data_IF_283944553544
#
_entry.id   IF_283944553544
#
_cell.length_a   1.000
_cell.length_b   1.000
_cell.length_c   1.000
_cell.angle_alpha   90.00
_cell.angle_beta   90.00
_cell.angle_gamma   90.00
#
_symmetry.space_group_name_H-M   'P 1'
#
loop_
_entity.id
_entity.type
_entity.pdbx_description
1 polymer ?
#
# COMPACT_ATOMS: atom_id res chain seq x y z
N UNK A 1 -4.00 -8.31 -21.91
CA UNK A 1 -3.94 -8.19 -20.72
C UNK A 1 -2.45 -8.20 -20.84
N UNK A 2 -1.52 -9.38 -21.35
CA UNK A 2 0.05 -9.10 -21.32
C UNK A 2 0.76 -8.16 -21.72
N UNK A 3 -0.02 -7.24 -22.61
CA UNK A 3 0.74 -5.92 -23.06
C UNK A 3 0.69 -4.97 -21.85
N UNK A 4 -1.01 -4.70 -21.38
CA UNK A 4 -1.14 -3.91 -20.27
C UNK A 4 -0.20 -4.43 -19.23
N UNK A 5 0.21 -5.63 -18.35
CA UNK A 5 1.20 -6.17 -17.33
C UNK A 5 2.75 -5.56 -18.13
N UNK A 6 3.26 -6.01 -18.85
CA UNK A 6 4.01 -5.31 -19.63
C UNK A 6 4.88 -4.13 -19.82
N UNK A 7 3.98 -3.01 -20.08
CA UNK A 7 3.82 -1.51 -20.20
C UNK A 7 3.88 -1.39 -18.56
N UNK A 8 3.18 -1.72 -17.37
CA UNK A 8 3.13 -1.47 -16.09
C UNK A 8 4.44 -2.02 -15.50
N UNK A 9 5.18 -2.72 -15.31
CA UNK A 9 6.49 -3.24 -15.35
C UNK A 9 7.16 -2.47 -16.23
N UNK A 10 7.47 -2.24 -17.50
CA UNK A 10 8.15 -1.20 -17.61
C UNK A 10 8.27 0.03 -16.97
N UNK A 11 7.19 0.87 -16.63
CA UNK A 11 6.85 2.20 -16.07
C UNK A 11 7.77 2.06 -15.05
N UNK A 12 7.12 1.15 -13.79
CA UNK A 12 7.84 0.41 -12.65
C UNK A 12 9.27 0.63 -12.46
N UNK A 13 9.84 -0.26 -13.59
CA UNK A 13 11.46 -0.68 -14.17
C UNK A 13 11.99 0.70 -14.39
N UNK A 14 11.30 1.64 -14.75
CA UNK A 14 11.89 3.26 -15.01
C UNK A 14 12.17 4.11 -13.92
N UNK A 15 11.01 4.09 -13.28
CA UNK A 15 10.49 4.48 -12.23
C UNK A 15 11.47 4.11 -10.60
N UNK A 16 11.76 3.16 -10.63
CA UNK A 16 12.72 2.66 -9.58
C UNK A 16 13.58 3.33 -8.63
N UNK A 17 14.41 4.14 -10.44
CA UNK A 17 16.20 4.99 -10.15
C UNK A 17 14.82 6.80 -9.96
N UNK A 18 13.84 6.92 -10.35
CA UNK A 18 13.03 8.43 -10.08
C UNK A 18 13.64 8.84 -8.46
N UNK A 19 14.05 10.49 -8.77
CA UNK A 19 13.92 11.28 -7.85
C UNK A 19 13.19 11.18 -6.35
N UNK A 20 12.04 10.94 -6.93
CA UNK A 20 11.15 10.48 -5.62
C UNK A 20 12.02 8.86 -4.63
N UNK A 21 11.70 8.15 -5.64
CA UNK A 21 12.19 6.78 -4.73
C UNK A 21 13.90 7.27 -4.32
N UNK A 22 15.01 7.80 -4.91
CA UNK A 22 15.86 7.96 -4.38
C UNK A 22 15.61 8.69 -3.09
N UNK A 23 14.92 10.17 -3.25
CA UNK A 23 14.59 10.96 -1.65
C UNK A 23 14.25 9.78 -0.57
N UNK A 24 13.40 8.73 -1.18
CA UNK A 24 12.59 7.71 0.03
C UNK A 24 14.16 6.90 0.67
N UNK A 25 14.74 6.87 -0.34
CA UNK A 25 16.59 5.82 0.12
C UNK A 25 17.18 6.65 0.52
N UNK A 26 17.07 7.69 1.17
CA UNK A 26 18.16 8.53 1.91
C UNK A 26 18.67 7.72 2.70
N UNK A 27 19.60 7.60 3.62
CA UNK A 27 20.32 7.05 4.94
C UNK A 27 19.72 7.63 5.93
N UNK A 28 19.22 8.82 5.98
CA UNK A 28 18.23 9.63 7.01
C UNK A 28 16.93 9.03 7.26
N UNK A 29 16.15 8.79 6.12
CA UNK A 29 14.97 8.21 5.93
C UNK A 29 15.23 6.54 6.59
N UNK A 30 16.02 5.84 6.03
CA UNK A 30 15.74 4.32 6.34
C UNK A 30 16.17 4.53 8.14
N UNK A 31 17.03 5.05 8.24
CA UNK A 31 17.26 4.84 9.98
C UNK A 31 16.61 5.32 10.76
N UNK A 32 15.65 5.98 10.22
CA UNK A 32 14.52 6.55 10.63
C UNK A 32 12.95 5.75 10.67
N UNK A 33 13.20 4.69 9.90
CA UNK A 33 12.44 3.34 9.51
C UNK A 33 12.84 2.54 10.88
N UNK A 34 13.93 1.92 10.58
CA UNK A 34 15.01 1.23 11.46
C UNK A 34 14.73 1.76 13.18
N UNK A 35 15.19 2.98 13.43
CA UNK A 35 14.67 3.31 14.69
C UNK A 35 13.27 3.50 15.06
N UNK A 36 12.51 3.81 14.60
CA UNK A 36 11.02 3.80 15.14
C UNK A 36 10.10 3.18 13.47
N UNK A 37 10.23 1.56 14.02
CA UNK A 37 9.01 1.41 13.17
C UNK A 37 7.85 1.47 12.55
N UNK A 38 7.51 2.09 13.88
CA UNK A 38 6.15 2.49 13.94
C UNK A 38 5.69 3.47 13.05
N UNK A 39 6.76 4.38 12.31
CA UNK A 39 6.92 5.59 11.68
C UNK A 39 6.37 5.18 10.00
N UNK A 40 6.65 3.85 9.85
CA UNK A 40 6.20 3.40 8.21
C UNK A 40 4.42 3.40 7.75
N UNK A 41 4.02 3.38 9.07
CA UNK A 41 2.89 2.99 8.56
C UNK A 41 2.05 4.85 9.23
N UNK A 42 0.85 4.67 8.94
CA UNK A 42 -0.02 5.69 9.65
C UNK A 42 -0.31 5.14 10.93
N UNK A 43 -0.61 6.51 12.09
CA UNK A 43 -0.61 5.78 13.39
C UNK A 43 -1.76 4.87 13.18
N UNK A 44 -2.83 5.24 13.12
CA UNK A 44 -3.80 4.57 13.14
C UNK A 44 -4.16 2.94 12.81
N UNK A 45 -3.65 2.96 11.34
CA UNK A 45 -3.08 1.51 10.57
C UNK A 45 -1.96 0.83 11.30
N UNK A 46 -1.31 1.54 11.89
CA UNK A 46 0.12 0.49 13.15
C UNK A 46 -0.78 0.01 13.98
N UNK A 47 -1.80 0.92 14.64
CA UNK A 47 -2.35 0.41 15.79
C UNK A 47 -3.28 -0.79 15.61
N UNK A 48 -4.07 -1.08 14.19
CA UNK A 48 -4.66 -1.99 13.72
C UNK A 48 -3.42 -3.40 13.95
N UNK A 49 -2.99 -2.75 13.09
CA UNK A 49 -1.64 -4.23 12.92
C UNK A 49 -1.44 -4.49 14.43
N UNK A 50 -0.82 -3.77 14.84
CA UNK A 50 -0.60 -4.32 16.25
C UNK A 50 -1.77 -5.00 17.09
N UNK A 51 -2.94 -4.42 17.16
CA UNK A 51 -4.41 -4.64 17.83
C UNK A 51 -4.39 -6.66 17.00
N UNK A 52 -4.37 -6.20 16.27
CA UNK A 52 -5.44 -7.56 15.35
C UNK A 52 -4.09 -8.52 14.86
N UNK A 53 -2.38 -8.50 15.07
CA UNK A 53 -1.60 -9.44 15.04
C UNK A 53 -1.21 -9.90 16.31
N UNK A 54 -1.23 -9.16 17.32
CA UNK A 54 -0.86 -9.63 18.70
C UNK A 54 0.93 -9.73 18.84
N UNK A 55 1.32 -9.15 18.09
CA UNK A 55 2.98 -9.13 17.68
C UNK A 55 3.76 -9.22 16.43
N UNK A 56 4.50 -9.16 15.90
CA UNK A 56 5.06 -9.34 14.64
C UNK A 56 6.17 -11.02 14.98
N UNK A 57 6.56 -11.12 15.87
CA UNK A 57 7.66 -11.56 16.31
C UNK A 57 7.52 -13.03 15.59
N UNK A 58 8.13 -13.72 14.82
CA UNK A 58 7.66 -14.61 14.01
C UNK A 58 6.97 -15.29 12.87
N UNK A 59 6.04 -14.47 13.06
CA UNK A 59 5.13 -14.44 11.68
C UNK A 59 5.46 -14.01 10.57
N UNK A 60 5.14 -14.72 9.29
CA UNK A 60 5.34 -14.67 7.85
C UNK A 60 4.20 -13.93 7.49
N UNK A 61 5.11 -12.55 7.00
CA UNK A 61 4.84 -11.46 6.33
C UNK A 61 4.86 -11.31 4.64
N UNK A 62 3.77 -11.36 3.98
CA UNK A 62 4.33 -10.94 2.32
C UNK A 62 3.81 -9.31 2.33
N UNK A 63 4.80 -8.50 1.77
CA UNK A 63 4.28 -7.14 1.54
C UNK A 63 4.41 -6.84 0.45
N UNK A 64 3.47 -6.95 -0.82
CA UNK A 64 3.39 -7.07 -2.13
C UNK A 64 3.30 -5.59 -2.66
N UNK A 65 3.67 -5.48 -3.73
CA UNK A 65 4.19 -3.80 -4.00
C UNK A 65 5.02 -3.04 -3.48
N UNK A 66 5.93 -3.75 -2.76
CA UNK A 66 6.18 -3.13 -1.72
C UNK A 66 7.31 -2.07 -1.83
N UNK A 67 7.93 -1.06 -3.18
CA UNK A 67 8.21 0.00 -3.59
C UNK A 67 9.18 0.59 -2.93
N UNK A 68 9.08 1.06 -2.32
CA UNK A 68 10.23 1.69 -1.27
C UNK A 68 10.84 0.61 -0.30
N UNK A 69 10.14 -0.32 0.00
CA UNK A 69 10.31 -0.87 1.19
C UNK A 69 9.93 -0.73 2.55
N UNK A 70 9.54 0.53 2.72
CA UNK A 70 9.93 0.73 4.61
C UNK A 70 9.25 0.14 5.35
N UNK A 71 7.64 -0.22 4.91
CA UNK A 71 6.54 -1.17 5.56
C UNK A 71 7.38 -2.48 5.90
N UNK A 72 7.79 -3.01 4.87
CA UNK A 72 8.66 -4.64 4.79
C UNK A 72 9.97 -3.97 5.62
N UNK A 73 10.76 -3.10 6.17
CA UNK A 73 12.06 -3.16 6.80
C UNK A 73 11.38 -2.75 8.34
N UNK A 74 10.04 -2.06 8.25
CA UNK A 74 9.31 -1.90 9.90
C UNK A 74 9.18 -3.33 10.56
N UNK A 75 8.31 -4.10 9.57
CA UNK A 75 8.06 -5.32 9.88
C UNK A 75 9.04 -6.39 10.60
N UNK A 76 10.05 -6.31 9.47
CA UNK A 76 11.29 -7.28 10.18
C UNK A 76 11.59 -6.39 11.06
N UNK A 77 12.50 -5.31 11.67
CA UNK A 77 12.95 -4.92 12.33
C UNK A 77 11.66 -5.02 13.86
N UNK A 78 10.44 -5.33 13.76
CA UNK A 78 9.81 -6.10 14.41
C UNK A 78 8.93 -7.46 14.84
N UNK A 79 10.28 -8.23 14.03
CA UNK A 79 10.80 -9.78 14.39
C UNK A 79 9.60 -10.34 13.69
N UNK A 80 8.88 -10.25 12.45
CA UNK A 80 8.61 -10.71 11.07
C UNK A 80 9.60 -11.42 10.46
N UNK A 81 9.13 -12.90 10.00
CA UNK A 81 9.80 -13.14 8.70
C UNK A 81 9.02 -12.23 7.14
N UNK A 82 10.28 -11.58 7.06
CA UNK A 82 9.42 -10.96 5.74
C UNK A 82 9.59 -11.05 4.06
N UNK A 83 8.97 -11.47 3.62
CA UNK A 83 9.18 -11.55 2.02
C UNK A 83 8.78 -10.53 1.51
N UNK A 84 9.10 -9.18 0.77
CA UNK A 84 8.78 -7.96 -0.08
C UNK A 84 8.90 -8.37 -1.30
N UNK A 85 7.60 -8.23 -1.99
CA UNK A 85 7.92 -8.27 -3.54
C UNK A 85 7.11 -7.11 -4.38
N UNK A 86 7.34 -7.27 -5.61
CA UNK A 86 6.96 -5.99 -6.53
C UNK A 86 7.32 -6.47 -7.97
N UNK A 87 6.80 -6.10 -8.83
CA UNK A 87 6.50 -5.97 -10.19
C UNK A 87 7.58 -6.11 -10.72
N UNK A 88 8.66 -4.57 -10.22
CA UNK A 88 9.85 -4.25 -10.29
C UNK A 88 10.67 -5.10 -10.24
N UNK A 89 11.50 -5.72 -10.83
CA UNK A 89 13.45 -6.12 -10.53
C UNK A 89 14.20 -5.32 -9.54
N UNK A 90 13.87 -4.15 -10.22
CA UNK A 90 15.06 -2.80 -9.72
C UNK A 90 14.60 -2.56 -8.58
N UNK A 91 12.86 -2.53 -8.19
CA UNK A 91 12.50 -2.17 -6.70
C UNK A 91 13.23 -3.30 -5.79
N UNK A 92 12.97 -4.20 -6.50
CA UNK A 92 13.98 -5.48 -5.12
C UNK A 92 15.23 -5.62 -5.04
N UNK A 93 15.80 -4.98 -5.88
CA UNK A 93 17.21 -5.27 -6.02
C UNK A 93 17.92 -3.98 -4.61
N UNK A 94 17.02 -2.83 -5.06
CA UNK A 94 17.54 -1.68 -4.20
C UNK A 94 17.05 -1.87 -2.79
N UNK A 95 15.83 -2.91 -2.93
CA UNK A 95 15.25 -3.13 -1.28
C UNK A 95 16.26 -3.91 -1.08
N UNK A 96 16.80 -5.28 -1.19
CA UNK A 96 17.68 -6.07 -1.13
C UNK A 96 18.80 -5.72 -0.52
N UNK A 97 19.50 -4.52 -1.43
CA UNK A 97 20.82 -3.92 -1.09
C UNK A 97 20.76 -2.85 0.37
N UNK A 98 19.63 -2.46 0.80
CA UNK A 98 19.27 -1.60 1.76
C UNK A 98 19.37 -2.85 3.13
N UNK A 99 18.63 -3.76 2.78
CA UNK A 99 18.39 -4.80 3.73
C UNK A 99 19.21 -5.42 4.03
N UNK A 100 20.25 -5.81 3.40
CA UNK A 100 22.06 -6.28 3.27
C UNK A 100 22.76 -5.15 4.48
N UNK A 101 22.91 -3.90 3.55
CA UNK A 101 24.06 -2.69 4.33
C UNK A 101 23.09 -2.42 5.99
N UNK A 102 22.05 -3.06 6.34
CA UNK A 102 21.24 -3.12 7.61
C UNK A 102 21.53 -3.76 8.55
N UNK A 103 21.77 -4.93 8.36
CA UNK A 103 21.45 -6.61 8.55
C UNK A 103 20.10 -7.11 8.52
N UNK A 104 19.49 -6.68 7.68
CA UNK A 104 17.81 -7.26 7.87
C UNK A 104 17.96 -8.50 7.48
N UNK A 105 17.21 -9.16 7.83
CA UNK A 105 16.99 -10.86 7.21
C UNK A 105 15.69 -10.60 6.68
N UNK A 106 15.57 -10.86 5.32
CA UNK A 106 14.54 -11.00 4.67
C UNK A 106 14.53 -11.12 3.01
N UNK A 107 13.16 -11.51 2.36
CA UNK A 107 13.34 -12.11 1.44
C UNK A 107 12.57 -11.23 -0.06
N UNK A 108 13.45 -11.05 -1.20
CA UNK A 108 12.82 -9.99 -2.23
C UNK A 108 12.64 -10.94 -3.15
N UNK A 109 10.86 -11.00 -3.65
CA UNK A 109 10.51 -12.02 -4.93
C UNK A 109 10.41 -10.83 -6.43
N UNK A 110 10.62 -10.79 -7.26
CA UNK A 110 9.34 -10.48 -8.31
C UNK A 110 8.73 -10.87 -8.56
N UNK A 111 7.71 -10.75 -8.26
CA UNK A 111 5.95 -10.88 -8.40
C UNK A 111 4.97 -9.98 -9.17
N UNK A 112 4.02 -10.33 -10.06
CA UNK A 112 2.79 -9.55 -9.96
C UNK A 112 1.72 -9.45 -8.91
N UNK A 113 1.85 -8.64 -8.58
CA UNK A 113 0.37 -8.91 -7.07
C UNK A 113 -0.91 -9.20 -7.92
N UNK A 114 -1.38 -9.27 -8.74
CA UNK A 114 -2.21 -9.51 -8.64
C UNK A 114 -2.65 -11.71 -9.13
N UNK A 115 -1.27 -12.03 -9.44
CA UNK A 115 -1.32 -13.13 -9.47
C UNK A 115 -0.10 -13.73 -8.77
N UNK A 116 0.72 -13.29 -7.83
CA UNK A 116 1.47 -13.90 -6.62
C UNK A 116 2.21 -14.98 -7.50
N UNK A 117 2.31 -15.37 -8.20
CA UNK A 117 2.61 -16.59 -9.39
C UNK A 117 3.88 -17.31 -7.93
N UNK A 118 5.00 -16.82 -7.56
CA UNK A 118 5.87 -17.62 -7.06
C UNK A 118 5.61 -18.36 -5.32
N UNK A 119 4.28 -17.56 -4.89
CA UNK A 119 4.18 -18.29 -3.87
C UNK A 119 2.84 -19.40 -3.20
N UNK A 120 3.77 -20.19 -2.76
CA UNK A 120 2.30 -21.15 -2.34
C UNK A 120 1.46 -21.02 -2.04
N UNK A 121 0.42 -21.98 -1.11
CA UNK A 121 -1.01 -21.89 -0.73
C UNK A 121 -0.72 -21.69 1.10
N UNK A 122 -1.89 -20.97 1.52
CA UNK A 122 -1.51 -20.88 3.13
C UNK A 122 0.18 -21.02 3.71
N UNK A 123 0.39 -19.88 3.04
CA UNK A 123 2.16 -19.70 3.16
C UNK A 123 2.06 -18.50 4.57
N UNK A 124 1.13 -17.19 4.73
CA UNK A 124 1.47 -16.01 5.24
C UNK A 124 0.58 -15.56 6.52
N UNK A 125 0.66 -15.08 7.25
CA UNK A 125 0.04 -15.28 8.57
C UNK A 125 -0.74 -13.44 8.18
N UNK A 126 -0.25 -12.57 7.92
CA UNK A 126 -0.31 -11.42 6.89
C UNK A 126 0.23 -11.23 5.67
N UNK A 127 -0.84 -10.31 5.04
CA UNK A 127 -0.33 -9.41 3.68
C UNK A 127 -0.78 -8.31 3.73
N UNK A 128 0.13 -7.22 3.31
CA UNK A 128 -0.04 -6.11 3.87
C UNK A 128 0.03 -4.94 2.51
N UNK A 129 -0.34 -4.53 2.09
CA UNK A 129 -0.49 -3.29 0.98
C UNK A 129 -0.28 -1.85 1.14
N UNK A 130 0.39 -1.36 0.25
CA UNK A 130 0.68 0.33 0.93
C UNK A 130 0.14 1.13 -0.79
N UNK A 131 -0.66 2.21 -0.27
CA UNK A 131 -0.39 3.37 -0.56
C UNK A 131 -0.25 3.47 -2.30
N UNK A 132 -1.55 3.08 -2.99
CA UNK A 132 -1.17 3.67 -4.47
C UNK A 132 -1.46 2.03 -5.25
N UNK A 133 -1.49 0.93 -4.92
CA UNK A 133 -1.49 -0.21 -5.05
C UNK A 133 -3.08 -0.37 -6.08
N UNK A 134 -4.23 -0.23 -5.71
CA UNK A 134 -5.13 -0.03 -6.37
C UNK A 134 -5.59 0.31 -7.88
N UNK A 135 -4.52 1.31 -8.04
CA UNK A 135 -4.44 2.60 -9.02
C UNK A 135 -4.09 1.37 -10.40
N UNK A 136 -3.28 0.51 -9.89
CA UNK A 136 -2.54 -0.22 -10.84
C UNK A 136 -2.78 -1.47 -11.19
N UNK A 137 -4.09 -2.17 -10.37
CA UNK A 137 -4.86 -3.03 -10.66
C UNK A 137 -5.81 -3.07 -10.97
N UNK A 138 -6.04 -3.60 -12.16
CA UNK A 138 -7.11 -4.01 -13.18
C UNK A 138 -8.11 -4.89 -12.66
N UNK A 139 -7.66 -5.86 -12.06
CA UNK A 139 -8.95 -7.20 -11.44
C UNK A 139 -8.72 -6.85 -9.76
N UNK A 140 -9.22 -6.18 -9.27
CA UNK A 140 -9.46 -6.60 -7.78
C UNK A 140 -9.45 -7.84 -7.28
N UNK A 141 -10.68 -8.48 -7.70
CA UNK A 141 -11.35 -9.53 -7.52
C UNK A 141 -10.01 -10.76 -7.78
N UNK A 142 -9.33 -10.75 -8.88
CA UNK A 142 -8.35 -11.43 -9.06
C UNK A 142 -6.66 -11.17 -8.10
N UNK A 143 -6.57 -9.96 -7.47
CA UNK A 143 -5.53 -10.18 -6.69
C UNK A 143 -6.12 -10.07 -5.43
N UNK A 144 -7.24 -10.08 -5.17
CA UNK A 144 -7.73 -10.88 -3.55
C UNK A 144 -8.04 -11.96 -3.26
N UNK A 145 -8.14 -12.75 -4.49
CA UNK A 145 -8.08 -14.16 -4.34
C UNK A 145 -7.23 -14.87 -4.43
N UNK A 146 -6.26 -14.12 -4.83
CA UNK A 146 -4.61 -14.56 -5.01
C UNK A 146 -4.22 -14.06 -3.49
N UNK A 147 -4.52 -13.10 -2.76
CA UNK A 147 -4.17 -12.57 -1.53
C UNK A 147 -5.24 -13.65 -0.55
N UNK A 148 -5.94 -14.39 -0.53
CA UNK A 148 -6.46 -15.41 -0.09
C UNK A 148 -5.86 -16.14 0.36
N UNK A 149 -5.65 -16.98 -0.93
CA UNK A 149 -4.84 -18.14 -1.76
C UNK A 149 -3.45 -18.20 -0.35
N UNK A 150 -2.55 -17.50 -0.73
CA UNK A 150 -1.06 -17.20 0.17
C UNK A 150 -1.44 -16.90 1.31
N UNK A 151 -2.33 -16.51 1.88
CA UNK A 151 -2.94 -16.35 3.67
C UNK A 151 -3.24 -17.95 4.37
N UNK A 152 -2.26 -18.05 5.50
CA UNK A 152 -3.14 -19.05 5.96
C UNK A 152 -4.86 -19.31 6.15
N UNK A 153 -5.06 -20.28 6.77
CA UNK A 153 -6.49 -19.76 7.57
C UNK A 153 -6.46 -19.11 8.67
N UNK A 154 -7.23 -18.40 9.18
CA UNK A 154 -7.44 -17.24 10.10
C UNK A 154 -5.86 -15.94 9.46
N UNK A 155 -5.51 -16.03 8.50
CA UNK A 155 -4.29 -14.80 8.07
C UNK A 155 -5.27 -13.29 7.98
N UNK A 156 -4.17 -13.10 7.92
CA UNK A 156 -5.05 -11.18 7.68
C UNK A 156 -4.46 -10.60 6.65
N UNK A 157 -5.39 -10.04 6.40
CA UNK A 157 -5.13 -8.89 4.66
C UNK A 157 -5.30 -7.47 5.38
N UNK A 158 -4.18 -6.85 5.12
CA UNK A 158 -4.53 -5.34 5.49
C UNK A 158 -4.23 -4.68 4.21
N UNK A 159 -5.09 -3.74 4.09
CA UNK A 159 -4.57 -2.81 2.93
C UNK A 159 -4.95 -1.18 3.09
N UNK A 160 -4.17 -0.31 3.03
CA UNK A 160 -3.89 1.28 3.30
C UNK A 160 -3.86 1.83 1.63
N UNK A 161 -4.88 2.31 1.59
CA UNK A 161 -4.45 3.34 0.13
C UNK A 161 -5.28 4.53 0.14
N UNK A 162 -4.98 5.37 -0.70
CA UNK A 162 -5.64 6.73 -1.25
C UNK A 162 -7.55 6.23 -1.12
N UNK A 163 -7.84 7.28 -0.33
CA UNK A 163 -9.43 6.51 -0.57
C UNK A 163 -10.26 7.09 -1.81
N UNK A 164 -11.26 5.89 -2.20
CA UNK A 164 -11.54 6.21 -3.66
C UNK A 164 -12.51 7.26 -3.92
N UNK A 165 -12.60 7.98 -3.00
CA UNK A 165 -13.56 9.63 -3.05
C UNK A 165 -12.68 10.56 -3.41
N UNK A 166 -11.30 10.34 -3.67
CA UNK A 166 -10.19 10.97 -3.99
C UNK A 166 -9.59 11.20 -5.67
N UNK A 167 -10.54 9.78 -6.24
CA UNK A 167 -10.04 9.68 -7.41
C UNK A 167 -10.83 10.29 -8.73
N UNK A 168 -12.19 11.03 -8.41
CA UNK A 168 -12.92 12.06 -9.44
C UNK A 168 -11.86 13.33 -9.23
N UNK A 169 -11.33 13.67 -8.52
CA UNK A 169 -10.64 15.19 -8.34
C UNK A 169 -9.44 15.14 -9.24
N UNK A 170 -9.16 16.31 -9.74
CA UNK A 170 -7.90 16.69 -10.59
C UNK A 170 -6.78 16.53 -9.50
N UNK A 171 -5.39 15.79 -9.74
CA UNK A 171 -4.31 15.84 -9.25
C UNK A 171 -4.08 17.19 -8.26
N UNK A 172 -4.18 18.03 -8.54
CA UNK A 172 -4.12 19.60 -7.53
C UNK A 172 -5.30 19.63 -6.60
N UNK A 173 -6.39 19.09 -6.32
CA UNK A 173 -7.40 18.60 -5.76
C UNK A 173 -7.38 19.67 -4.46
N UNK A 174 -6.24 19.37 -3.68
CA UNK A 174 -6.07 20.27 -2.25
C UNK A 174 -5.63 21.52 -2.41
N UNK A 175 -5.37 21.90 -3.39
CA UNK A 175 -5.24 23.24 -3.85
C UNK A 175 -6.34 24.16 -4.79
N UNK A 176 -7.04 23.32 -5.49
CA UNK A 176 -7.99 23.44 -6.67
C UNK A 176 -8.67 22.04 -6.42
N UNK A 177 -10.08 22.19 -5.93
CA UNK A 177 -10.73 20.94 -5.93
C UNK A 177 -11.68 21.34 -6.99
N UNK A 178 -11.18 20.04 -8.37
CA UNK A 178 -12.01 20.30 -9.38
C UNK A 178 -12.64 18.61 -9.61
N UNK A 179 -13.57 18.64 -10.06
CA UNK A 179 -14.29 17.12 -10.07
C UNK A 179 -13.87 16.72 -12.11
N UNK A 180 -13.01 15.81 -12.34
CA UNK A 180 -12.67 15.90 -13.96
C UNK A 180 -13.37 14.33 -14.51
N UNK A 181 -14.10 13.50 -13.07
CA UNK A 181 -15.15 12.58 -13.60
C UNK A 181 -15.84 11.97 -12.62
N UNK A 182 -17.05 11.47 -13.00
CA UNK A 182 -17.83 10.76 -11.95
C UNK A 182 -17.13 9.93 -11.24
N UNK A 183 -17.69 9.62 -10.13
CA UNK A 183 -17.13 8.92 -8.91
C UNK A 183 -17.57 7.05 -9.23
N UNK A 184 -18.77 6.87 -10.21
CA UNK A 184 -19.04 5.86 -10.55
C UNK A 184 -18.62 5.24 -12.43
N UNK A 185 -17.61 6.06 -12.87
CA UNK A 185 -16.60 5.72 -13.31
C UNK A 185 -16.05 5.66 -13.59
N UNK A 186 -15.23 3.99 -13.36
CA UNK A 186 -14.69 2.96 -13.28
C UNK A 186 -13.39 3.04 -14.41
N UNK A 187 -13.81 3.69 -15.86
CA UNK A 187 -12.79 3.57 -16.64
C UNK A 187 -11.52 3.81 -16.20
N UNK A 188 -10.79 3.43 -16.86
CA UNK A 188 -9.47 3.19 -16.79
C UNK A 188 -8.95 4.92 -17.53
N UNK A 189 -8.59 5.70 -17.03
CA UNK A 189 -7.80 6.74 -17.52
C UNK A 189 -6.27 7.10 -17.08
N UNK A 190 -5.35 6.21 -17.43
CA UNK A 190 -4.10 6.21 -16.79
C UNK A 190 -3.97 5.14 -15.88
N UNK A 191 -5.07 5.36 -14.59
CA UNK A 191 -4.86 4.86 -13.25
C UNK A 191 -6.55 4.30 -13.28
N UNK A 192 -6.18 3.16 -12.91
CA UNK A 192 -7.91 2.50 -12.22
C UNK A 192 -8.26 3.27 -11.39
N UNK A 193 -9.49 3.34 -11.41
CA UNK A 193 -10.34 3.82 -10.34
C UNK A 193 -11.85 3.04 -9.66
N UNK A 194 -11.27 2.39 -8.07
CA UNK A 194 -12.18 1.36 -7.60
C UNK A 194 -13.43 1.97 -6.84
N UNK A 195 -14.33 1.85 -6.84
CA UNK A 195 -14.97 2.53 -5.36
C UNK A 195 -15.22 1.31 -4.52
N UNK A 196 -15.34 1.88 -3.32
CA UNK A 196 -15.24 1.62 -1.56
C UNK A 196 -15.75 -0.08 -1.96
N UNK A 197 -16.77 -0.04 -2.27
CA UNK A 197 -18.02 -1.26 -2.57
C UNK A 197 -17.28 -2.51 -3.49
N UNK A 198 -16.52 -1.80 -4.14
CA UNK A 198 -15.89 -2.89 -5.51
C UNK A 198 -14.57 -3.76 -4.80
N UNK A 199 -13.48 -2.41 -4.39
CA UNK A 199 -12.80 -3.36 -2.83
C UNK A 199 -13.11 -4.32 -1.82
N UNK A 200 -14.22 -3.84 -1.08
CA UNK A 200 -14.70 -4.60 -0.35
C UNK A 200 -16.14 -5.94 -1.01
N UNK A 201 -16.72 -5.98 -1.75
CA UNK A 201 -16.95 -7.00 -3.07
C UNK A 201 -15.97 -8.05 -2.98
N UNK A 202 -14.46 -7.35 -3.76
CA UNK A 202 -13.20 -8.54 -4.02
C UNK A 202 -13.06 -9.05 -2.65
N UNK A 203 -12.86 -8.39 -2.14
CA UNK A 203 -12.59 -9.12 -0.93
C UNK A 203 -13.37 -9.65 -0.15
N UNK A 204 -14.85 -10.06 -0.06
CA UNK A 204 -15.95 -10.60 -0.01
C UNK A 204 -15.82 -11.93 -0.86
N UNK A 205 -15.72 -11.60 -2.12
CA UNK A 205 -16.07 -12.55 -2.91
C UNK A 205 -14.86 -13.57 -2.95
N UNK A 206 -13.48 -13.30 -1.88
CA UNK A 206 -12.68 -13.83 -2.64
C UNK A 206 -12.50 -14.94 -0.43
N UNK A 207 -13.76 -15.19 -0.33
CA UNK A 207 -13.69 -15.69 1.29
C UNK A 207 -13.17 -14.88 2.13
N UNK A 208 -12.41 -13.34 2.18
CA UNK A 208 -11.92 -12.68 3.14
C UNK A 208 -13.49 -11.94 4.02
N UNK A 209 -13.20 -12.27 5.38
CA UNK A 209 -14.12 -12.01 6.11
C UNK A 209 -13.73 -10.47 6.51
N UNK A 210 -14.41 -9.05 6.77
CA UNK A 210 -13.98 -7.55 6.47
C UNK A 210 -13.76 -7.78 8.10
N UNK A 211 -12.78 -7.27 8.86
CA UNK A 211 -13.28 -7.19 10.68
C UNK A 211 -13.29 -5.73 11.08
N UNK A 212 -12.82 -4.97 10.15
CA UNK A 212 -12.43 -3.41 10.57
C UNK A 212 -12.35 -2.71 8.93
N UNK A 213 -12.93 -1.39 8.94
CA UNK A 213 -12.53 -0.24 8.09
C UNK A 213 -12.16 0.72 8.98
N UNK A 214 -11.29 1.50 8.56
CA UNK A 214 -10.54 2.87 8.85
C UNK A 214 -10.96 3.71 7.70
N UNK A 215 -11.70 4.99 8.02
CA UNK A 215 -11.55 5.72 7.02
C UNK A 215 -9.86 7.50 7.58
N UNK A 216 -9.49 7.94 7.21
CA UNK A 216 -8.61 8.76 7.58
C UNK A 216 -8.27 10.07 7.04
N UNK A 217 -8.44 11.13 7.59
CA UNK A 217 -7.96 12.47 6.60
C UNK A 217 -6.71 12.33 7.18
N UNK A 218 -5.83 12.72 6.58
CA UNK A 218 -4.75 12.98 6.93
C UNK A 218 -3.69 13.55 5.32
N UNK A 219 -3.71 14.67 5.35
CA UNK A 219 -3.32 15.71 4.27
C UNK A 219 -1.87 15.36 4.17
N UNK A 220 -1.00 15.45 5.07
CA UNK A 220 -0.10 15.33 5.85
C UNK A 220 0.97 14.40 4.52
N UNK A 221 0.47 13.56 4.27
CA UNK A 221 1.04 12.50 3.14
C UNK A 221 1.05 13.22 2.21
N UNK A 222 0.34 13.81 1.56
CA UNK A 222 0.30 14.05 -0.32
C UNK A 222 1.18 15.61 -0.30
N UNK A 223 1.49 16.51 1.03
CA UNK A 223 1.70 17.46 0.70
C UNK A 223 3.14 17.85 2.12
N UNK A 224 4.43 17.88 1.41
CA UNK A 224 5.19 18.66 2.24
C UNK A 224 5.35 19.75 2.13
N UNK A 225 4.24 20.48 2.68
CA UNK A 225 4.33 21.92 2.48
C UNK A 225 4.66 22.61 3.61
N UNK A 226 5.65 23.62 3.50
CA UNK A 226 5.71 24.61 5.14
C UNK A 226 4.59 25.12 5.87
N UNK A 227 4.97 24.62 7.38
CA UNK A 227 3.62 24.70 8.35
C UNK A 227 2.60 25.99 8.11
N UNK A 228 2.49 26.32 7.13
CA UNK A 228 1.58 27.45 6.86
C UNK A 228 0.44 27.12 5.96
N UNK A 229 0.83 26.42 5.27
CA UNK A 229 0.39 25.42 3.74
C UNK A 229 -0.53 24.72 4.59
N UNK A 230 0.21 23.74 5.09
CA UNK A 230 -0.29 22.27 6.03
C UNK A 230 -1.35 23.06 6.63
N UNK A 231 -1.60 23.98 7.55
CA UNK A 231 -2.62 24.24 8.40
C UNK A 231 -3.88 24.91 7.42
N UNK A 232 -3.32 25.51 6.42
CA UNK A 232 -4.53 25.87 5.26
C UNK A 232 -4.95 25.18 5.02
N UNK A 233 -4.44 23.91 4.32
CA UNK A 233 -4.81 22.72 3.64
C UNK A 233 -5.55 22.02 4.90
N UNK A 234 -5.65 21.50 6.15
CA UNK A 234 -6.00 21.14 7.15
C UNK A 234 -7.32 21.69 7.40
N UNK A 235 -7.85 22.62 7.03
CA UNK A 235 -8.80 23.53 7.56
C UNK A 235 -10.33 23.51 6.12
N UNK A 236 -10.87 22.30 6.82
CA UNK A 236 -12.01 22.66 5.64
C UNK A 236 -12.77 23.15 4.82
N UNK A 237 -12.59 24.58 5.93
CA UNK A 237 -13.31 25.66 5.46
C UNK A 237 -12.76 26.25 4.53
N UNK A 238 -11.21 26.53 4.21
CA UNK A 238 -10.37 27.07 3.39
C UNK A 238 -10.56 25.90 2.46
N UNK A 239 -10.26 24.53 2.24
CA UNK A 239 -9.95 23.37 1.37
C UNK A 239 -11.17 22.41 1.69
N UNK A 240 -11.96 22.29 1.02
CA UNK A 240 -13.32 21.83 1.18
C UNK A 240 -12.66 20.17 0.79
N UNK A 241 -11.82 19.85 0.59
CA UNK A 241 -11.18 18.29 0.14
C UNK A 241 -10.90 17.77 1.95
N UNK A 242 -10.46 18.80 2.86
CA UNK A 242 -9.92 18.68 3.60
C UNK A 242 -10.96 17.77 4.69
N UNK A 243 -12.63 17.83 4.20
CA UNK A 243 -13.49 17.55 5.06
C UNK A 243 -13.82 15.95 4.39
N UNK A 244 -13.11 15.55 3.64
CA UNK A 244 -12.98 14.32 2.83
C UNK A 244 -12.32 13.07 3.23
N UNK A 245 -11.94 12.15 3.54
CA UNK A 245 -11.29 10.74 4.15
C UNK A 245 -10.10 11.14 2.88
N UNK A 246 -8.83 10.99 3.60
CA UNK A 246 -7.83 11.12 1.98
C UNK A 246 -6.86 9.50 1.79
N UNK A 247 -7.46 8.51 2.74
CA UNK A 247 -7.46 7.35 2.90
C UNK A 247 -8.52 6.31 3.38
N UNK A 248 -7.68 5.10 2.75
CA UNK A 248 -9.01 4.12 3.55
C UNK A 248 -7.59 3.11 3.57
N UNK A 249 -8.33 2.19 4.99
CA UNK A 249 -8.38 0.82 5.85
C UNK A 249 -8.74 0.05 5.57
N UNK A 250 -8.25 -1.12 5.08
CA UNK A 250 -9.37 -2.28 5.78
C UNK A 250 -8.58 -3.84 5.63
N UNK A 251 -8.53 -4.12 6.84
CA UNK A 251 -8.76 -5.49 7.41
C UNK A 251 -9.79 -6.70 7.60
N UNK A 252 -9.29 -7.30 6.82
CA UNK A 252 -9.92 -8.69 6.47
C UNK A 252 -9.36 -9.80 6.68
N UNK A 253 -10.25 -11.02 7.35
CA UNK A 253 -9.21 -12.27 7.87
C UNK A 253 -9.81 -13.48 6.94
N UNK A 254 -9.10 -14.51 6.02
CA UNK A 254 -9.16 -15.47 5.26
C UNK A 254 -9.97 -16.57 6.45
N UNK A 255 -11.08 -17.20 6.20
CA UNK A 255 -11.91 -17.81 7.14
C UNK A 255 -11.20 -19.04 6.76
#
# INVERSE_FOLDING_TARGET
>A
MLEYINEIKAWWEETADSEWYQSRRTEEMIRSVLEKPESAFAPQVFGLLEKRMGGFAGKKVLVPSAGDCHAAYALAVLGAEVTASDISIRQMMHGWRIAEAHGLEMDFVQADTMQLEPFGGEEFDLVYTSNGVHSWIDKPEKMYANIARVLKSGGLSVMWDIHPFQRPFSGERFVQPEIIKAYDDVSPQGDNHWRVMDLVNAMAKSGLCIEEMLEMSDISYFYAFGEEKEARAADWRQNPMAALPTHICIAARKG
#
